data_IF_086569898080
#
_entry.id   IF_086569898080
#
_cell.length_a   1.000
_cell.length_b   1.000
_cell.length_c   1.000
_cell.angle_alpha   90.00
_cell.angle_beta   90.00
_cell.angle_gamma   90.00
#
_symmetry.space_group_name_H-M   'P 1'
#
loop_
_entity.id
_entity.type
_entity.pdbx_description
1 polymer ?
#
# COMPACT_ATOMS: atom_id res chain seq x y z
N UNK A 1 -1.04 -14.76 -2.98
CA UNK A 1 -0.16 -13.45 -3.43
C UNK A 1 -0.30 -12.01 -3.28
N UNK A 2 -0.40 -11.06 -1.93
CA UNK A 2 -0.74 -10.11 -1.14
C UNK A 2 -0.27 -8.74 -2.15
N UNK A 3 -1.18 -7.90 -1.99
CA UNK A 3 -1.18 -6.63 -2.56
C UNK A 3 -2.11 -5.78 -2.43
N UNK A 4 -1.43 -4.50 -2.32
CA UNK A 4 -1.40 -3.31 -1.24
C UNK A 4 -2.00 -1.94 -2.59
N UNK A 5 -2.64 -1.32 -2.48
CA UNK A 5 -3.22 -0.29 -3.05
C UNK A 5 -3.25 0.82 -1.71
N UNK A 6 -2.10 1.88 -2.06
CA UNK A 6 -2.24 2.98 -1.09
C UNK A 6 -3.24 4.47 -1.89
N UNK A 7 -4.10 4.83 -1.26
CA UNK A 7 -4.71 5.77 -2.23
C UNK A 7 -4.63 7.04 -1.16
N UNK A 8 -4.19 8.14 -1.79
CA UNK A 8 -3.78 8.94 -1.18
C UNK A 8 -4.27 10.71 -1.63
N UNK A 9 -5.22 11.43 -0.78
CA UNK A 9 -6.24 12.15 -1.09
C UNK A 9 -6.00 13.77 -0.19
N UNK A 10 -6.70 14.29 -0.34
CA UNK A 10 -6.42 16.14 0.31
C UNK A 10 -7.81 16.27 0.67
N UNK A 11 -8.24 15.74 1.96
CA UNK A 11 -9.59 16.13 2.67
C UNK A 11 -9.88 18.12 2.26
N UNK A 12 -8.79 18.73 2.16
CA UNK A 12 -9.13 20.27 1.93
C UNK A 12 -9.57 20.59 0.59
N UNK A 13 -9.48 19.34 -0.18
CA UNK A 13 -9.49 19.17 -1.69
C UNK A 13 -10.68 19.12 -2.07
N UNK A 14 -11.51 18.64 -1.30
CA UNK A 14 -12.82 17.71 -1.52
C UNK A 14 -13.91 18.77 -1.04
N UNK A 15 -14.76 18.82 -2.36
CA UNK A 15 -16.08 19.83 -2.05
C UNK A 15 -17.13 19.03 -1.11
N UNK A 16 -17.05 17.81 -0.74
CA UNK A 16 -18.11 17.24 0.25
C UNK A 16 -17.82 15.99 0.42
N UNK A 17 -18.30 15.18 1.39
CA UNK A 17 -17.80 13.64 1.62
C UNK A 17 -18.20 12.96 0.21
N UNK A 18 -16.93 12.37 0.35
CA UNK A 18 -17.05 11.10 -0.82
C UNK A 18 -16.85 10.10 -0.53
N UNK A 19 -17.72 8.95 -1.05
CA UNK A 19 -17.33 7.14 -0.40
C UNK A 19 -16.65 6.59 -2.03
N UNK A 20 -16.00 5.85 -1.89
CA UNK A 20 -15.21 4.93 -3.13
C UNK A 20 -15.66 3.82 -2.70
N UNK A 21 -16.19 3.20 -3.37
CA UNK A 21 -16.63 2.20 -4.25
C UNK A 21 -15.91 1.19 -4.84
N UNK A 22 -15.32 -0.12 -4.32
CA UNK A 22 -14.59 -1.21 -5.21
C UNK A 22 -15.22 -2.10 -5.22
N UNK A 23 -15.41 -2.51 -6.59
CA UNK A 23 -16.28 -4.18 -7.21
C UNK A 23 -15.22 -4.29 -7.66
N UNK A 24 -15.29 -5.63 -7.97
CA UNK A 24 -14.66 -7.14 -8.75
C UNK A 24 -15.09 -6.71 -10.15
N UNK A 25 -14.39 -7.24 -11.19
CA UNK A 25 -15.12 -7.19 -12.44
C UNK A 25 -15.57 -8.69 -12.61
N UNK A 26 -17.07 -8.99 -12.72
CA UNK A 26 -17.54 -10.54 -12.81
C UNK A 26 -16.48 -11.06 -14.04
N UNK A 27 -16.48 -12.48 -13.41
CA UNK A 27 -16.31 -13.65 -14.33
C UNK A 27 -16.95 -13.05 -15.93
N UNK A 28 -16.06 -13.40 -16.96
CA UNK A 28 -16.28 -13.04 -18.09
C UNK A 28 -16.98 -14.31 -18.52
N UNK A 29 -17.50 -15.56 -18.22
CA UNK A 29 -18.27 -16.41 -19.12
C UNK A 29 -19.61 -16.45 -17.95
N UNK A 30 -20.42 -15.44 -19.17
CA UNK A 30 -21.81 -15.36 -19.10
C UNK A 30 -23.14 -16.33 -18.59
N UNK A 31 -22.23 -17.54 -19.05
CA UNK A 31 -22.77 -18.87 -19.61
C UNK A 31 -23.82 -19.25 -18.07
N UNK A 32 -23.25 -18.64 -16.88
CA UNK A 32 -23.28 -19.77 -15.51
C UNK A 32 -23.90 -18.97 -14.54
N UNK A 33 -25.00 -17.86 -14.66
CA UNK A 33 -25.77 -17.86 -14.26
C UNK A 33 -26.16 -16.39 -14.46
N UNK A 34 -27.63 -15.81 -15.37
CA UNK A 34 -28.30 -14.35 -15.42
C UNK A 34 -28.16 -13.59 -14.86
N UNK A 35 -28.39 -14.05 -13.40
CA UNK A 35 -28.39 -13.28 -11.90
C UNK A 35 -27.08 -13.33 -11.05
N UNK A 36 -25.75 -13.12 -11.52
CA UNK A 36 -24.41 -12.58 -10.63
C UNK A 36 -25.13 -11.11 -10.13
N UNK A 37 -24.79 -11.07 -8.85
CA UNK A 37 -24.86 -9.84 -8.25
C UNK A 37 -23.17 -9.68 -8.14
N UNK A 38 -23.05 -7.98 -8.34
CA UNK A 38 -21.69 -7.56 -7.85
C UNK A 38 -21.60 -7.01 -6.27
N UNK A 39 -20.45 -7.15 -5.88
CA UNK A 39 -20.71 -7.03 -4.26
C UNK A 39 -19.67 -5.58 -4.34
N UNK A 40 -20.27 -4.58 -2.93
CA UNK A 40 -19.24 -3.58 -3.16
C UNK A 40 -18.10 -4.04 -2.03
N UNK A 41 -17.57 -4.47 -2.49
CA UNK A 41 -16.04 -5.33 -1.52
C UNK A 41 -15.25 -4.61 -0.93
N UNK A 42 -14.93 -3.20 -1.19
CA UNK A 42 -14.50 -2.60 -0.18
C UNK A 42 -15.57 -1.03 -0.11
N UNK A 43 -15.50 -0.19 0.81
CA UNK A 43 -16.27 1.54 0.36
C UNK A 43 -15.38 2.18 1.37
N UNK A 44 -14.32 2.84 0.73
CA UNK A 44 -13.48 3.78 1.72
C UNK A 44 -14.11 5.29 1.68
N UNK A 45 -14.63 5.73 2.95
CA UNK A 45 -14.70 7.05 3.13
C UNK A 45 -13.63 7.50 2.97
N UNK A 46 -14.32 9.04 2.27
CA UNK A 46 -13.20 9.87 2.13
C UNK A 46 -13.75 11.29 2.37
N UNK A 47 -13.07 12.04 3.66
CA UNK A 47 -14.04 13.23 4.29
C UNK A 47 -13.40 14.40 3.91
N UNK A 48 -14.42 15.10 3.70
CA UNK A 48 -14.35 16.56 3.21
C UNK A 48 -13.72 17.27 4.48
N UNK A 49 -12.99 18.19 4.77
CA UNK A 49 -12.60 19.03 5.76
C UNK A 49 -11.74 20.43 5.22
N UNK A 50 -12.89 21.30 5.33
CA UNK A 50 -12.71 23.03 5.13
C UNK A 50 -11.12 22.79 5.71
N UNK A 51 -10.60 23.99 4.80
CA UNK A 51 -8.98 24.61 4.95
C UNK A 51 -7.81 23.36 5.48
N UNK A 52 -8.22 22.24 5.17
CA UNK A 52 -7.32 21.40 5.85
C UNK A 52 -6.64 21.31 4.71
N UNK A 53 -4.58 21.54 4.97
CA UNK A 53 -3.46 21.32 3.85
C UNK A 53 -3.06 19.78 4.31
N UNK A 54 -3.27 19.00 5.00
CA UNK A 54 -3.17 17.61 5.52
C UNK A 54 -3.54 16.92 4.25
N UNK A 55 -2.51 15.87 4.21
CA UNK A 55 -2.94 14.50 3.11
C UNK A 55 -3.05 13.77 4.12
N UNK A 56 -4.03 13.06 3.77
CA UNK A 56 -4.81 11.91 4.19
C UNK A 56 -4.28 10.01 3.25
N UNK A 57 -4.44 9.15 3.96
CA UNK A 57 -3.89 7.93 3.16
C UNK A 57 -5.15 6.55 3.33
N UNK A 58 -5.43 6.46 2.35
CA UNK A 58 -6.30 5.12 2.38
C UNK A 58 -6.03 3.75 2.26
N UNK A 59 -5.59 2.84 2.93
CA UNK A 59 -5.13 1.80 2.47
C UNK A 59 -5.88 0.30 1.92
N UNK A 60 -6.01 -0.44 0.95
CA UNK A 60 -6.26 -1.26 -0.03
C UNK A 60 -6.18 -2.65 0.36
N UNK A 61 -6.31 -3.88 0.54
CA UNK A 61 -5.36 -4.93 0.65
C UNK A 61 -6.23 -5.98 -0.11
N UNK A 62 -5.36 -6.80 -0.96
CA UNK A 62 -6.03 -7.77 -1.91
C UNK A 62 -4.95 -9.31 -1.53
N UNK A 63 -5.42 -10.10 -0.84
CA UNK A 63 -4.32 -11.43 -0.20
C UNK A 63 -4.06 -12.34 -1.31
N UNK A 64 -5.38 -12.60 -2.52
CA UNK A 64 -5.36 -13.43 -3.51
C UNK A 64 -5.94 -14.98 -2.95
N UNK A 65 -6.15 -15.17 -1.35
CA UNK A 65 -6.60 -15.91 -0.93
C UNK A 65 -8.30 -15.92 -1.31
N UNK A 66 -8.81 -17.29 -2.16
CA UNK A 66 -10.20 -17.08 -2.29
C UNK A 66 -11.18 -17.76 -1.77
N UNK A 67 -11.93 -17.89 -1.25
CA UNK A 67 -12.99 -18.89 -0.65
C UNK A 67 -14.27 -18.74 -1.25
N UNK A 68 -15.22 -19.55 -1.37
CA UNK A 68 -16.71 -19.81 -1.35
C UNK A 68 -17.47 -19.91 0.21
N UNK A 69 -18.51 -19.26 0.33
CA UNK A 69 -19.12 -18.56 1.65
C UNK A 69 -20.84 -19.00 1.06
N UNK A 70 -21.46 -19.43 2.06
CA UNK A 70 -22.59 -19.27 2.33
C UNK A 70 -23.24 -18.13 2.43
N UNK A 71 -23.89 -17.43 1.48
CA UNK A 71 -24.35 -15.90 2.06
C UNK A 71 -25.91 -16.08 2.29
N UNK A 72 -26.51 -15.65 3.17
CA UNK A 72 -28.10 -14.98 3.76
C UNK A 72 -28.42 -14.08 2.60
N UNK A 73 -29.54 -13.40 1.70
CA UNK A 73 -29.70 -12.25 1.61
C UNK A 73 -30.60 -11.92 2.72
N UNK A 74 -30.64 -10.16 2.79
CA UNK A 74 -31.76 -9.41 4.54
C UNK A 74 -31.42 -7.92 3.60
N UNK A 75 -33.11 -8.17 2.88
CA UNK A 75 -33.05 -6.92 3.05
C UNK A 75 -31.57 -5.72 1.75
N UNK A 76 -31.36 -6.45 0.77
CA UNK A 76 -30.30 -6.20 0.39
C UNK A 76 -28.63 -6.52 0.16
N UNK A 77 -28.33 -6.61 1.72
CA UNK A 77 -27.40 -6.77 2.25
C UNK A 77 -26.55 -8.47 2.15
N UNK A 78 -25.82 -9.06 2.29
CA UNK A 78 -25.28 -9.98 2.16
C UNK A 78 -24.82 -10.54 3.80
N UNK A 79 -25.74 -10.69 4.55
CA UNK A 79 -25.20 -11.11 5.92
C UNK A 79 -24.51 -12.43 5.18
N UNK A 80 -23.04 -12.51 5.66
CA UNK A 80 -22.30 -13.95 5.58
C UNK A 80 -22.90 -14.95 6.67
N UNK A 81 -23.25 -15.96 5.65
CA UNK A 81 -24.15 -17.33 6.31
C UNK A 81 -22.60 -17.92 7.20
N UNK A 82 -22.86 -18.71 8.56
CA UNK A 82 -21.62 -19.32 9.17
C UNK A 82 -20.83 -20.06 8.74
N UNK A 83 -20.40 -20.57 7.55
CA UNK A 83 -19.49 -21.24 6.85
C UNK A 83 -18.74 -20.74 5.28
N UNK A 84 -17.08 -20.57 5.45
CA UNK A 84 -17.05 -20.37 4.40
C UNK A 84 -15.69 -21.32 4.32
N UNK A 85 -15.35 -21.48 2.82
CA UNK A 85 -14.22 -22.48 2.56
C UNK A 85 -12.92 -21.81 1.83
N UNK A 86 -12.09 -21.78 2.11
CA UNK A 86 -10.27 -21.76 1.00
C UNK A 86 -10.64 -22.54 0.06
N UNK A 87 -10.39 -21.66 -0.95
CA UNK A 87 -10.19 -22.63 -2.61
C UNK A 87 -9.02 -21.94 -3.33
N UNK A 88 -8.45 -22.89 -3.90
CA UNK A 88 -7.01 -22.80 -5.34
C UNK A 88 -7.71 -22.60 -6.29
N UNK A 89 -7.46 -21.70 -7.37
CA UNK A 89 -7.56 -21.58 -8.78
C UNK A 89 -7.22 -23.36 -9.05
N UNK A 90 -8.33 -24.24 -9.76
CA UNK A 90 -8.33 -25.58 -10.07
C UNK A 90 -9.12 -26.18 -9.21
N UNK A 91 -9.57 -26.02 -8.31
CA UNK A 91 -10.45 -26.68 -6.99
C UNK A 91 -11.36 -26.79 -7.19
N UNK A 92 -12.45 -27.65 -6.87
CA UNK A 92 -14.34 -27.87 -6.78
C UNK A 92 -14.30 -28.47 -5.30
N UNK A 93 -15.65 -28.38 -4.93
CA UNK A 93 -15.99 -27.98 -3.92
C UNK A 93 -17.63 -28.63 -3.89
N UNK A 94 -18.07 -29.42 -2.91
CA UNK A 94 -19.33 -29.60 -2.63
C UNK A 94 -19.89 -29.31 -1.68
N UNK A 95 -21.26 -28.25 -1.83
CA UNK A 95 -22.02 -27.97 -0.56
C UNK A 95 -22.86 -29.11 -0.16
N UNK A 96 -23.20 -29.49 0.80
CA UNK A 96 -23.79 -30.62 1.69
C UNK A 96 -24.91 -30.10 2.50
N UNK A 97 -26.10 -30.54 2.82
CA UNK A 97 -26.79 -30.30 4.03
C UNK A 97 -26.65 -31.64 5.18
N UNK A 98 -26.41 -30.80 5.82
CA UNK A 98 -26.34 -31.99 7.31
C UNK A 98 -26.20 -31.00 8.16
N UNK A 99 -27.28 -31.43 9.10
CA UNK A 99 -27.81 -31.45 10.43
C UNK A 99 -28.63 -29.98 10.18
N UNK A 100 -29.60 -29.67 9.30
CA UNK A 100 -30.03 -28.91 8.98
C UNK A 100 -29.64 -27.03 8.83
N UNK A 101 -28.27 -27.70 8.56
CA UNK A 101 -27.12 -26.34 7.78
C UNK A 101 -26.71 -27.27 6.83
N UNK A 102 -26.41 -25.95 5.61
CA UNK A 102 -25.27 -26.10 4.43
C UNK A 102 -23.73 -26.38 4.95
N UNK A 103 -23.28 -26.78 4.79
CA UNK A 103 -21.97 -27.19 4.94
C UNK A 103 -20.88 -27.68 3.72
N UNK A 104 -19.77 -27.31 3.76
CA UNK A 104 -19.20 -27.11 3.18
C UNK A 104 -17.83 -28.40 3.08
N UNK A 105 -17.38 -29.36 2.03
CA UNK A 105 -17.25 -30.34 2.17
C UNK A 105 -15.28 -30.06 2.23
N UNK A 106 -14.60 -30.79 1.46
CA UNK A 106 -13.25 -30.53 1.70
C UNK A 106 -12.90 -30.72 -0.30
N UNK A 107 -11.98 -29.17 0.03
CA UNK A 107 -11.97 -29.27 -1.49
C UNK A 107 -10.96 -30.50 -2.43
N UNK A 108 -11.15 -30.89 -3.60
CA UNK A 108 -10.80 -31.51 -4.51
C UNK A 108 -9.96 -31.02 -5.89
N UNK A 109 -9.40 -31.91 -6.28
CA UNK A 109 -8.64 -31.08 -7.62
C UNK A 109 -9.67 -31.18 -8.59
N UNK A 110 -9.85 -30.19 -9.68
CA UNK A 110 -11.13 -30.12 -10.72
C UNK A 110 -10.30 -30.15 -11.97
N UNK A 111 -10.05 -30.96 -13.35
CA UNK A 111 -10.08 -30.20 -14.47
C UNK A 111 -10.08 -28.75 -14.94
N UNK A 112 -8.60 -28.22 -15.27
CA UNK A 112 -8.93 -26.98 -16.06
C UNK A 112 -8.35 -25.67 -14.71
N UNK A 113 -9.09 -24.67 -14.95
CA UNK A 113 -8.09 -23.55 -14.28
C UNK A 113 -9.67 -22.91 -13.62
N UNK A 114 -11.01 -23.08 -13.70
CA UNK A 114 -11.97 -23.03 -13.13
C UNK A 114 -11.72 -23.09 -11.30
N UNK A 115 -12.61 -22.33 -10.67
CA UNK A 115 -12.80 -22.52 -9.33
C UNK A 115 -14.25 -23.02 -9.48
N UNK A 116 -14.76 -24.16 -8.33
CA UNK A 116 -16.44 -24.40 -9.13
C UNK A 116 -16.83 -24.86 -7.36
N UNK A 117 -17.74 -24.33 -7.01
CA UNK A 117 -18.59 -24.76 -6.12
C UNK A 117 -20.15 -25.11 -6.60
N UNK A 118 -20.42 -26.47 -6.04
CA UNK A 118 -21.80 -27.46 -6.43
C UNK A 118 -22.50 -27.26 -5.24
N UNK A 119 -24.06 -26.71 -5.42
CA UNK A 119 -24.90 -26.86 -4.86
C UNK A 119 -25.64 -28.05 -4.27
N UNK A 120 -25.02 -29.25 -3.62
CA UNK A 120 -25.64 -30.43 -3.56
C UNK A 120 -26.51 -30.75 -2.36
N UNK A 121 -27.44 -29.56 -1.66
CA UNK A 121 -28.28 -29.34 -0.75
C UNK A 121 -29.51 -29.56 -2.06
N UNK A 122 -30.97 -30.02 -1.06
CA UNK A 122 -32.00 -30.37 -1.60
C UNK A 122 -32.93 -28.69 -2.00
N UNK A 123 -32.02 -27.54 -2.02
CA UNK A 123 -32.73 -26.21 -1.48
C UNK A 123 -31.50 -25.59 -2.56
N UNK A 124 -32.17 -24.83 -3.38
CA UNK A 124 -31.68 -22.79 -3.92
C UNK A 124 -30.41 -22.49 -2.74
N UNK A 125 -29.29 -22.05 -2.64
CA UNK A 125 -28.47 -21.56 -2.09
C UNK A 125 -28.35 -20.56 -2.53
N UNK A 126 -27.70 -19.44 -2.02
CA UNK A 126 -26.82 -18.26 -2.24
C UNK A 126 -25.82 -18.32 -2.04
N UNK A 127 -24.66 -18.91 -2.51
CA UNK A 127 -23.29 -18.98 -2.93
C UNK A 127 -22.55 -17.69 -3.57
N UNK A 128 -21.65 -17.37 -2.51
CA UNK A 128 -20.74 -15.87 -2.82
C UNK A 128 -19.45 -16.26 -2.60
N UNK A 129 -18.52 -16.01 -3.64
CA UNK A 129 -17.32 -15.83 -3.73
C UNK A 129 -16.92 -15.11 -3.26
N UNK A 130 -15.69 -14.56 -3.31
CA UNK A 130 -14.54 -13.50 -2.23
C UNK A 130 -12.96 -13.69 -1.76
N UNK A 131 -12.75 -12.56 -1.14
CA UNK A 131 -11.50 -12.96 -0.79
C UNK A 131 -11.27 -13.24 0.95
N UNK A 132 -10.38 -13.84 0.70
CA UNK A 132 -10.04 -14.02 2.70
C UNK A 132 -8.91 -13.35 3.55
N UNK A 133 -9.03 -12.39 4.06
CA UNK A 133 -7.65 -11.55 5.24
C UNK A 133 -7.33 -12.67 6.19
N UNK A 134 -6.52 -12.52 6.34
CA UNK A 134 -5.66 -12.57 7.94
C UNK A 134 -5.80 -11.36 8.81
N UNK A 135 -6.67 -11.38 9.51
CA UNK A 135 -6.48 -10.05 10.85
C UNK A 135 -6.74 -10.79 11.91
N UNK A 136 -5.10 -10.93 12.35
CA UNK A 136 -5.03 -11.20 13.44
C UNK A 136 -4.64 -12.93 13.43
N UNK A 137 -5.67 -13.25 14.48
CA UNK A 137 -5.88 -14.97 14.12
C UNK A 137 -7.28 -15.63 13.28
N UNK A 138 -7.85 -14.61 12.90
CA UNK A 138 -9.13 -14.97 12.87
C UNK A 138 -9.12 -14.62 10.86
N UNK A 139 -9.52 -15.56 10.22
CA UNK A 139 -10.02 -15.28 8.74
C UNK A 139 -11.35 -14.69 8.37
N UNK A 140 -10.96 -13.28 7.71
CA UNK A 140 -12.05 -12.72 7.69
C UNK A 140 -12.28 -12.46 6.14
N UNK A 141 -13.26 -13.11 5.67
CA UNK A 141 -13.93 -13.01 4.73
C UNK A 141 -14.70 -11.79 4.10
N UNK A 142 -14.64 -11.82 2.77
CA UNK A 142 -15.31 -10.40 1.86
C UNK A 142 -15.84 -10.94 0.68
N UNK A 143 -16.88 -10.83 0.63
CA UNK A 143 -17.33 -11.46 -0.69
C UNK A 143 -17.44 -10.37 -1.73
N UNK A 144 -17.24 -10.87 -2.73
CA UNK A 144 -17.09 -10.22 -4.32
C UNK A 144 -18.31 -10.67 -5.52
N UNK A 145 -19.10 -12.09 -4.98
CA UNK A 145 -19.92 -12.25 -5.98
C UNK A 145 -20.96 -12.96 -5.47
N UNK A 146 -21.88 -12.86 -5.89
CA UNK A 146 -23.64 -13.48 -4.92
C UNK A 146 -23.96 -14.16 -6.72
N UNK A 147 -24.30 -15.41 -5.89
CA UNK A 147 -24.89 -16.37 -7.14
C UNK A 147 -25.85 -17.43 -6.21
N UNK A 148 -27.26 -17.19 -6.83
CA UNK A 148 -28.71 -18.35 -6.53
C UNK A 148 -28.21 -19.76 -7.38
N UNK A 149 -27.85 -20.18 -6.95
CA UNK A 149 -27.45 -21.70 -7.44
C UNK A 149 -28.33 -22.61 -7.13
N UNK A 150 -28.94 -23.18 -7.90
CA UNK A 150 -30.27 -24.32 -7.73
C UNK A 150 -29.88 -25.30 -7.18
N UNK A 151 -30.79 -26.44 -6.83
CA UNK A 151 -30.09 -27.36 -6.40
C UNK A 151 -29.53 -28.32 -7.31
N UNK A 152 -28.33 -28.98 -7.24
CA UNK A 152 -27.62 -29.97 -8.30
C UNK A 152 -26.50 -28.73 -8.84
N UNK A 153 -27.02 -27.82 -9.01
CA UNK A 153 -25.96 -26.71 -9.86
C UNK A 153 -24.54 -26.33 -9.23
N UNK A 154 -24.12 -25.66 -10.22
CA UNK A 154 -22.71 -25.43 -9.98
C UNK A 154 -22.76 -23.76 -10.57
N UNK A 155 -21.81 -23.50 -9.28
CA UNK A 155 -21.25 -22.18 -9.18
C UNK A 155 -19.72 -22.21 -9.83
N UNK A 156 -19.17 -21.70 -11.29
CA UNK A 156 -18.31 -21.70 -11.85
C UNK A 156 -17.55 -20.19 -11.91
N UNK A 157 -16.25 -20.22 -11.36
CA UNK A 157 -16.02 -18.42 -11.89
C UNK A 157 -14.54 -18.87 -12.35
N UNK A 158 -13.84 -18.00 -13.45
CA UNK A 158 -12.39 -17.56 -13.63
C UNK A 158 -11.78 -16.36 -13.23
N UNK A 159 -11.77 -16.36 -11.91
CA UNK A 159 -11.45 -15.55 -11.39
C UNK A 159 -10.09 -14.25 -11.57
N UNK A 160 -10.24 -13.60 -12.32
CA UNK A 160 -8.87 -12.56 -13.51
C UNK A 160 -9.54 -11.35 -11.99
N UNK A 161 -8.80 -11.16 -11.15
CA UNK A 161 -9.17 -9.64 -9.75
C UNK A 161 -8.79 -8.57 -11.00
N UNK A 162 -9.77 -7.65 -11.36
CA UNK A 162 -9.52 -6.48 -11.87
C UNK A 162 -10.67 -5.61 -10.67
N UNK A 163 -10.04 -5.12 -10.33
CA UNK A 163 -10.57 -3.98 -9.41
C UNK A 163 -10.81 -2.90 -10.08
N UNK A 164 -12.78 -2.23 -9.80
CA UNK A 164 -13.50 -1.01 -10.36
C UNK A 164 -13.32 -0.20 -8.95
N UNK A 165 -12.98 1.16 -9.82
CA UNK A 165 -13.27 2.45 -8.84
C UNK A 165 -14.55 2.77 -9.19
N UNK A 166 -15.80 3.43 -7.97
CA UNK A 166 -16.94 4.60 -8.55
C UNK A 166 -16.90 5.04 -7.41
N UNK A 167 -17.74 6.78 -7.27
CA UNK A 167 -18.34 7.63 -6.22
C UNK A 167 -19.41 7.69 -6.08
N UNK A 168 -19.79 7.78 -4.68
CA UNK A 168 -21.16 7.62 -4.53
C UNK A 168 -22.33 7.65 -5.11
N UNK A 169 -21.90 5.96 -4.87
CA UNK A 169 -23.61 4.98 -5.10
C UNK A 169 -23.93 4.35 -3.94
N UNK A 170 -24.08 5.62 -3.29
CA UNK A 170 -24.27 5.20 -1.28
C UNK A 170 -24.21 3.67 -1.34
N UNK A 171 -23.69 2.98 -1.96
CA UNK A 171 -23.42 1.00 -1.33
C UNK A 171 -22.74 1.36 0.48
N UNK A 172 -23.29 0.56 0.69
CA UNK A 172 -22.33 0.08 1.88
C UNK A 172 -21.02 -1.24 1.89
N UNK A 173 -20.33 -1.56 2.63
CA UNK A 173 -19.88 -2.50 2.13
C UNK A 173 -20.15 -4.20 2.19
N UNK A 174 -19.77 -4.54 1.71
CA UNK A 174 -20.66 -5.71 1.30
C UNK A 174 -22.36 -5.93 1.25
N UNK A 175 -22.71 -4.97 0.62
CA UNK A 175 -23.73 -4.51 -0.02
C UNK A 175 -23.93 -5.02 -1.49
N UNK A 176 -25.06 -6.00 -1.82
CA UNK A 176 -24.94 -6.51 -3.52
C UNK A 176 -25.85 -5.18 -4.16
N UNK A 177 -25.78 -5.13 -5.65
CA UNK A 177 -26.77 -4.30 -6.60
C UNK A 177 -26.55 -5.24 -7.74
N UNK A 178 -28.40 -5.49 -7.90
CA UNK A 178 -28.58 -6.36 -8.73
C UNK A 178 -28.85 -5.61 -10.33
N UNK A 179 -28.29 -3.96 -10.08
CA UNK A 179 -28.19 -4.04 -11.35
C UNK A 179 -26.55 -3.41 -11.86
N UNK A 180 -26.06 -3.34 -12.95
CA UNK A 180 -24.91 -3.13 -13.51
C UNK A 180 -24.63 -2.36 -12.86
N UNK A 181 -23.64 -1.54 -11.90
CA UNK A 181 -23.18 0.23 -11.52
C UNK A 181 -22.70 0.41 -12.88
N UNK A 182 -23.01 1.51 -13.23
CA UNK A 182 -22.51 2.33 -14.75
C UNK A 182 -21.07 1.79 -15.54
N UNK A 183 -21.46 1.58 -16.29
CA UNK A 183 -20.74 0.94 -17.06
C UNK A 183 -18.75 1.43 -16.95
N UNK A 184 -18.94 2.77 -16.74
CA UNK A 184 -17.64 3.56 -16.99
C UNK A 184 -17.28 4.05 -15.08
N UNK A 185 -16.67 3.02 -14.65
CA UNK A 185 -15.73 3.30 -13.62
C UNK A 185 -15.28 4.56 -13.15
N UNK A 186 -14.44 4.90 -12.70
CA UNK A 186 -13.43 6.34 -12.34
C UNK A 186 -12.00 5.83 -12.57
N UNK A 187 -12.01 4.66 -12.65
CA UNK A 187 -10.52 3.74 -12.50
C UNK A 187 -11.16 2.27 -12.48
N UNK A 188 -9.63 1.46 -12.76
CA UNK A 188 -9.31 0.07 -12.97
C UNK A 188 -8.14 -0.54 -12.19
N UNK A 189 -8.22 -0.85 -11.94
CA UNK A 189 -6.47 -2.09 -11.60
C UNK A 189 -6.98 -3.50 -12.04
N UNK A 190 -5.89 -3.80 -12.63
CA UNK A 190 -5.76 -5.30 -12.90
C UNK A 190 -4.66 -5.65 -12.28
N UNK A 191 -5.00 -6.39 -10.37
CA UNK A 191 -4.70 -6.35 -9.39
C UNK A 191 -2.83 -7.59 -9.66
N UNK A 192 -2.78 -8.76 -10.47
CA UNK A 192 -1.74 -9.22 -10.76
C UNK A 192 -0.86 -8.30 -10.94
N UNK A 193 -0.93 -7.39 -12.08
CA UNK A 193 -0.18 -6.55 -12.95
C UNK A 193 0.34 -5.35 -11.89
N UNK A 194 -0.16 -5.25 -11.32
CA UNK A 194 0.61 -4.59 -9.62
C UNK A 194 1.82 -4.84 -9.06
N UNK A 195 2.35 -3.88 -8.39
CA UNK A 195 3.69 -4.79 -7.54
C UNK A 195 2.83 -4.30 -6.48
N UNK A 196 3.48 -5.12 -5.63
CA UNK A 196 3.24 -5.83 -4.12
C UNK A 196 2.64 -4.11 -3.80
N UNK A 197 3.13 -3.00 -3.24
CA UNK A 197 2.72 -1.82 -3.05
C UNK A 197 3.04 -1.14 -3.70
N UNK A 198 1.07 -0.02 -4.33
CA UNK A 198 1.50 0.76 -5.26
C UNK A 198 0.61 2.20 -4.50
N UNK A 199 1.36 3.12 -4.77
CA UNK A 199 0.42 4.24 -4.20
C UNK A 199 0.16 5.55 -5.84
N UNK A 200 -1.22 5.95 -5.13
CA UNK A 200 -1.93 6.11 -6.28
C UNK A 200 -2.63 7.65 -5.31
N UNK A 201 -3.33 8.97 -6.42
CA UNK A 201 -3.68 9.71 -6.01
C UNK A 201 -4.82 10.13 -6.17
N UNK A 202 -6.40 10.18 -5.39
CA UNK A 202 -7.12 10.49 -5.68
C UNK A 202 -7.65 11.90 -5.03
N UNK A 203 -8.58 12.66 -6.64
CA UNK A 203 -8.55 14.16 -6.53
C UNK A 203 -10.24 14.49 -7.39
N UNK A 204 -10.76 15.72 -6.71
CA UNK A 204 -11.34 16.18 -7.60
C UNK A 204 -10.94 16.89 -8.24
N UNK A 205 -11.60 16.97 -9.72
CA UNK A 205 -11.33 17.93 -10.64
C UNK A 205 -12.21 19.37 -10.36
N UNK A 206 -12.31 20.16 -10.95
CA UNK A 206 -12.55 21.63 -11.00
C UNK A 206 -14.23 21.27 -11.64
N UNK A 207 -14.67 20.31 -12.11
CA UNK A 207 -15.54 19.76 -13.20
C UNK A 207 -16.75 19.13 -11.81
N UNK A 208 -16.03 18.73 -10.73
CA UNK A 208 -16.83 17.45 -9.84
C UNK A 208 -16.51 16.33 -10.00
N UNK A 209 -15.82 15.99 -11.47
CA UNK A 209 -16.01 14.76 -11.07
C UNK A 209 -14.66 14.39 -10.54
N UNK A 210 -14.07 12.82 -10.09
CA UNK A 210 -13.30 12.43 -9.30
C UNK A 210 -11.94 11.81 -10.67
N UNK A 211 -10.83 11.91 -9.91
CA UNK A 211 -9.89 10.98 -10.99
C UNK A 211 -8.97 9.80 -10.02
N UNK A 212 -8.30 9.01 -10.31
CA UNK A 212 -7.66 8.34 -9.93
C UNK A 212 -6.06 8.19 -10.76
N UNK A 213 -5.20 8.87 -10.40
CA UNK A 213 -3.91 8.58 -11.34
C UNK A 213 -2.72 7.57 -10.30
N UNK A 214 -2.05 7.03 -10.83
CA UNK A 214 -0.61 6.25 -10.30
C UNK A 214 0.08 7.47 -10.02
N UNK A 215 0.78 7.16 -8.47
CA UNK A 215 2.01 8.35 -8.09
C UNK A 215 2.77 7.30 -8.62
N UNK A 216 3.80 7.74 -10.02
CA UNK A 216 4.49 7.04 -10.25
C UNK A 216 6.50 7.30 -9.53
N UNK A 217 6.12 6.70 -8.15
CA UNK A 217 7.74 6.70 -7.26
C UNK A 217 7.80 7.95 -6.83
N UNK A 218 6.89 8.62 -5.63
CA UNK A 218 7.47 9.26 -4.86
C UNK A 218 8.23 8.39 -4.15
N UNK A 219 9.76 8.55 -4.75
CA UNK A 219 10.84 8.38 -3.88
C UNK A 219 11.03 9.01 -3.12
N UNK A 220 10.06 8.80 -1.29
CA UNK A 220 9.77 9.43 -0.44
C UNK A 220 11.18 8.92 0.42
N UNK A 221 12.04 9.48 0.31
CA UNK A 221 13.04 9.41 1.28
C UNK A 221 12.74 9.73 2.44
N UNK A 222 12.29 8.91 3.42
CA UNK A 222 12.37 9.53 4.96
C UNK A 222 13.36 8.98 5.43
N UNK A 223 14.46 10.15 5.23
CA UNK A 223 15.90 10.03 5.93
C UNK A 223 15.47 10.89 6.85
N UNK A 224 15.53 10.63 8.24
CA UNK A 224 15.01 10.97 9.79
C UNK A 224 15.92 11.43 10.24
N UNK A 225 17.20 12.40 10.58
CA UNK A 225 18.51 12.12 11.78
C UNK A 225 18.09 12.57 12.57
N UNK A 226 18.58 12.42 14.25
CA UNK A 226 18.20 13.15 15.24
C UNK A 226 19.50 12.83 15.85
N UNK A 227 20.07 14.47 16.65
CA UNK A 227 21.20 14.85 17.18
C UNK A 227 21.32 14.66 18.15
N UNK A 228 22.27 13.82 19.80
CA UNK A 228 21.82 14.02 20.44
C UNK A 228 23.39 14.47 21.42
N UNK A 229 22.90 15.80 22.32
CA UNK A 229 23.95 16.47 22.94
C UNK A 229 24.16 15.47 24.17
N UNK A 230 25.05 15.33 25.06
CA UNK A 230 24.97 14.78 25.90
C UNK A 230 26.10 15.29 27.12
N UNK A 231 26.02 16.29 28.42
CA UNK A 231 26.55 16.87 29.76
C UNK A 231 27.72 16.52 29.89
N UNK A 232 28.64 17.27 29.91
CA UNK A 232 29.75 17.57 30.68
C UNK A 232 31.11 17.35 29.78
N UNK A 233 31.52 19.07 29.86
CA UNK A 233 33.14 18.89 28.56
C UNK A 233 32.39 19.75 27.61
N UNK A 234 32.78 20.66 26.64
CA UNK A 234 32.72 21.47 25.56
C UNK A 234 32.59 20.71 24.35
N UNK A 235 31.90 19.57 24.48
CA UNK A 235 31.72 18.53 23.29
C UNK A 235 30.69 18.33 22.62
N UNK A 236 30.59 18.22 21.44
CA UNK A 236 29.16 18.31 20.58
C UNK A 236 29.05 17.09 19.97
N UNK A 237 28.35 16.34 20.64
CA UNK A 237 28.09 14.77 20.50
C UNK A 237 26.87 14.92 19.23
N UNK A 238 27.34 14.35 17.94
CA UNK A 238 26.27 14.37 17.21
C UNK A 238 25.55 12.61 17.00
N UNK A 239 24.45 12.89 16.53
CA UNK A 239 23.98 11.61 16.25
C UNK A 239 23.68 11.74 14.77
N UNK A 240 23.30 10.61 14.21
CA UNK A 240 22.45 10.32 13.22
C UNK A 240 21.36 9.11 13.02
N UNK A 241 19.75 9.15 13.07
CA UNK A 241 19.14 8.40 12.97
C UNK A 241 18.18 8.19 11.11
N UNK A 242 18.91 7.21 11.13
CA UNK A 242 17.81 6.78 9.60
C UNK A 242 17.19 5.79 9.51
N UNK A 243 15.81 6.22 9.46
CA UNK A 243 14.85 5.20 8.86
C UNK A 243 14.61 4.59 7.75
N UNK A 244 15.62 3.48 7.08
CA UNK A 244 15.14 3.20 5.73
C UNK A 244 14.13 1.66 6.25
N UNK A 245 13.02 2.23 5.03
CA UNK A 245 11.76 1.19 4.52
C UNK A 245 12.97 0.39 3.23
N UNK A 246 13.16 -1.13 3.09
CA UNK A 246 13.73 -1.99 2.63
C UNK A 246 14.49 -1.85 1.03
N UNK A 247 14.06 -0.32 0.50
CA UNK A 247 14.19 -0.45 -0.73
C UNK A 247 15.65 0.29 -1.21
N UNK A 248 16.90 0.75 0.02
CA UNK A 248 17.85 0.96 -0.57
C UNK A 248 19.15 -0.15 -0.31
N UNK A 249 19.92 -0.62 -1.26
CA UNK A 249 20.84 -1.52 -1.04
C UNK A 249 22.01 -1.52 0.28
N UNK A 250 22.29 -2.06 0.97
CA UNK A 250 23.27 -1.91 1.84
C UNK A 250 24.40 -1.53 1.98
N UNK A 251 24.84 -1.32 0.73
CA UNK A 251 26.24 -0.95 0.46
C UNK A 251 26.35 0.42 0.33
N UNK A 252 25.01 0.98 -0.28
CA UNK A 252 25.19 1.98 -0.38
C UNK A 252 24.73 2.98 0.99
N UNK A 253 24.45 2.69 1.83
CA UNK A 253 24.23 3.18 3.27
C UNK A 253 25.49 2.99 4.12
N UNK A 254 26.73 1.96 3.96
CA UNK A 254 28.01 1.55 4.23
C UNK A 254 28.87 2.74 3.60
N UNK A 255 28.59 2.92 2.54
CA UNK A 255 29.35 3.99 1.86
C UNK A 255 29.16 5.46 1.90
N UNK A 256 28.02 5.77 2.35
CA UNK A 256 27.49 7.26 3.13
C UNK A 256 28.01 7.57 4.07
N UNK A 257 27.99 6.77 4.90
CA UNK A 257 28.59 6.41 6.42
C UNK A 257 29.91 6.83 6.34
N UNK A 258 30.79 5.88 5.57
CA UNK A 258 32.54 5.90 5.45
C UNK A 258 32.45 7.57 4.70
N UNK A 259 31.89 7.89 4.18
CA UNK A 259 32.25 9.18 3.45
C UNK A 259 31.97 10.53 4.50
N UNK A 260 30.67 10.39 4.88
CA UNK A 260 30.55 11.35 6.14
C UNK A 260 31.40 11.13 7.65
N UNK A 261 32.09 9.78 7.62
CA UNK A 261 32.94 9.58 9.06
C UNK A 261 34.39 10.40 8.30
N UNK A 262 34.97 9.84 6.72
CA UNK A 262 36.18 10.33 6.31
C UNK A 262 35.91 11.85 6.13
N UNK A 263 34.63 12.87 5.61
CA UNK A 263 35.01 14.05 5.52
C UNK A 263 35.33 15.01 6.64
N UNK A 264 33.89 14.22 7.98
CA UNK A 264 33.90 14.87 9.26
C UNK A 264 36.05 14.60 9.85
N UNK A 265 36.44 14.17 9.70
CA UNK A 265 37.77 13.47 10.04
C UNK A 265 39.23 14.48 9.20
N UNK A 266 38.67 14.67 7.74
CA UNK A 266 39.63 15.80 6.95
C UNK A 266 39.35 17.11 8.06
N UNK A 267 38.19 17.58 8.58
CA UNK A 267 37.98 18.81 9.22
C UNK A 267 38.31 18.91 10.97
N UNK A 268 39.51 17.61 11.19
CA UNK A 268 39.46 17.66 12.68
C UNK A 268 38.96 16.89 13.48
N UNK A 269 37.18 16.25 13.06
CA UNK A 269 36.35 16.06 14.05
C UNK A 269 36.89 14.75 14.77
N UNK A 270 36.93 14.75 16.00
CA UNK A 270 37.90 13.36 16.53
C UNK A 270 36.39 12.79 16.84
N UNK A 271 36.18 11.12 16.20
CA UNK A 271 35.46 10.39 16.59
C UNK A 271 35.73 9.35 17.81
N UNK A 272 34.07 9.16 18.50
CA UNK A 272 33.98 7.84 19.47
C UNK A 272 33.17 6.71 19.65
N UNK A 273 32.42 6.61 18.51
CA UNK A 273 31.98 4.93 18.27
C UNK A 273 30.58 4.76 17.29
N UNK A 274 30.72 4.22 16.28
CA UNK A 274 29.82 3.92 15.57
C UNK A 274 28.58 2.60 17.07
N UNK A 275 27.93 2.97 17.29
CA UNK A 275 27.28 2.45 18.35
C UNK A 275 25.93 1.79 17.24
N UNK A 276 25.75 0.66 17.31
CA UNK A 276 24.81 -0.07 16.25
C UNK A 276 23.39 -0.23 16.99
N UNK A 277 22.41 0.15 17.20
CA UNK A 277 21.22 -0.04 18.02
C UNK A 277 20.69 -1.49 17.21
N UNK A 278 20.79 -2.81 18.02
CA UNK A 278 20.20 -4.15 16.88
C UNK A 278 18.39 -3.70 17.16
N UNK A 279 17.67 -3.24 17.85
CA UNK A 279 16.67 -3.24 18.49
C UNK A 279 15.32 -2.29 17.40
N UNK A 280 16.33 -1.19 16.59
CA UNK A 280 15.94 0.04 16.32
C UNK A 280 16.67 -0.20 14.50
N UNK A 281 17.62 -0.70 14.53
CA UNK A 281 18.29 -0.49 13.40
C UNK A 281 18.92 0.70 13.10
N UNK A 282 19.72 1.29 14.36
CA UNK A 282 20.04 2.69 14.66
C UNK A 282 21.60 2.92 14.31
N UNK A 283 22.38 3.54 13.70
CA UNK A 283 23.33 3.70 13.46
C UNK A 283 24.05 5.36 14.04
N UNK A 284 24.77 5.86 15.08
CA UNK A 284 24.81 6.96 15.82
C UNK A 284 26.68 7.39 14.99
N UNK A 285 26.47 8.58 15.21
CA UNK A 285 27.75 9.57 14.68
C UNK A 285 28.53 10.64 15.79
N UNK A 286 29.26 10.39 16.74
CA UNK A 286 29.65 11.14 17.77
C UNK A 286 30.65 11.86 17.63
N UNK A 287 30.67 13.29 17.55
CA UNK A 287 31.91 13.96 17.38
C UNK A 287 32.15 14.79 18.84
N UNK A 288 33.36 15.30 18.98
CA UNK A 288 34.35 16.52 19.73
C UNK A 288 34.38 17.63 19.36
N UNK A 289 34.05 18.63 19.54
CA UNK A 289 34.68 20.15 19.63
C UNK A 289 34.93 20.38 18.03
N UNK A 290 34.74 21.60 17.74
CA UNK A 290 35.17 22.41 16.36
C UNK A 290 34.61 22.89 14.96
N UNK A 291 33.06 22.43 15.31
CA UNK A 291 31.94 22.47 13.86
C UNK A 291 30.73 22.89 14.68
N UNK A 292 30.06 24.01 13.73
CA UNK A 292 29.27 24.38 14.19
C UNK A 292 27.46 23.63 13.53
N UNK A 293 26.53 23.48 14.60
CA UNK A 293 25.39 23.28 14.00
C UNK A 293 25.27 22.73 12.04
N UNK A 294 25.34 23.93 11.29
CA UNK A 294 25.38 24.03 9.93
C UNK A 294 26.32 23.95 9.51
N UNK A 295 27.72 24.11 9.68
CA UNK A 295 28.75 23.47 9.29
C UNK A 295 28.77 21.97 9.24
N UNK A 296 28.29 20.99 10.41
CA UNK A 296 27.70 19.64 10.30
C UNK A 296 26.48 19.60 8.78
N UNK A 297 25.49 20.15 9.00
CA UNK A 297 24.73 19.96 7.84
C UNK A 297 25.05 19.67 6.89
N UNK A 298 25.77 20.84 6.21
CA UNK A 298 26.51 21.05 5.57
C UNK A 298 27.38 20.02 4.75
N UNK A 299 27.98 19.43 5.67
CA UNK A 299 29.32 17.92 5.60
C UNK A 299 28.36 16.90 5.20
N UNK A 300 27.26 16.89 5.75
CA UNK A 300 26.16 15.94 6.03
C UNK A 300 25.24 15.33 4.72
N UNK A 301 25.00 17.03 3.92
CA UNK A 301 24.04 17.20 2.74
C UNK A 301 25.43 16.73 1.70
N UNK A 302 26.88 17.41 1.74
CA UNK A 302 27.26 17.05 1.23
C UNK A 302 28.21 15.58 0.53
N UNK A 303 28.14 14.89 1.91
CA UNK A 303 28.15 13.58 1.67
C UNK A 303 27.22 12.49 1.09
N UNK A 304 26.04 13.10 1.03
CA UNK A 304 24.58 12.23 0.84
C UNK A 304 24.71 12.65 -0.24
N UNK A 305 24.94 14.06 -0.87
CA UNK A 305 25.21 14.16 -2.35
C UNK A 305 25.56 13.41 -3.11
N UNK A 306 27.35 13.52 -2.50
CA UNK A 306 28.48 12.60 -3.23
C UNK A 306 27.87 10.97 -3.58
N UNK A 307 27.46 10.53 -2.13
CA UNK A 307 26.89 9.26 -2.41
C UNK A 307 25.80 8.88 -3.48
N UNK A 308 24.61 9.43 -3.43
CA UNK A 308 23.66 9.57 -4.86
C UNK A 308 24.18 9.84 -6.04
N UNK A 309 24.73 10.73 -6.38
CA UNK A 309 25.81 10.37 -7.43
C UNK A 309 26.58 9.35 -8.00
N UNK A 310 27.57 9.24 -7.05
CA UNK A 310 27.91 7.72 -7.19
C UNK A 310 27.45 6.79 -7.75
N UNK A 311 25.77 6.57 -6.99
CA UNK A 311 25.11 5.28 -7.12
C UNK A 311 24.22 5.66 -8.35
N UNK A 312 24.19 7.14 -8.74
CA UNK A 312 23.50 7.19 -10.33
C UNK A 312 24.54 6.61 -11.18
N UNK A 313 25.98 7.08 -10.99
CA UNK A 313 26.55 6.59 -12.24
C UNK A 313 26.49 5.08 -11.70
N UNK A 314 26.89 4.37 -11.22
CA UNK A 314 26.43 2.82 -10.98
C UNK A 314 25.28 2.39 -11.74
N UNK A 315 24.48 2.73 -11.69
CA UNK A 315 23.09 2.36 -12.61
C UNK A 315 23.14 1.77 -13.91
N UNK A 316 24.35 2.79 -14.53
CA UNK A 316 25.04 2.59 -15.92
C UNK A 316 23.49 2.55 -17.11
N UNK A 317 23.41 3.75 -17.21
CA UNK A 317 22.98 4.95 -18.26
C UNK A 317 21.18 4.92 -17.84
N UNK A 318 20.52 4.50 -17.14
CA UNK A 318 19.36 4.77 -17.00
C UNK A 318 19.75 6.44 -15.80
N UNK A 319 19.27 7.04 -16.56
CA UNK A 319 19.45 8.97 -16.14
C UNK A 319 17.81 8.45 -15.30
N UNK A 320 18.10 9.06 -14.26
CA UNK A 320 17.62 9.42 -13.03
C UNK A 320 16.65 11.14 -13.75
N UNK A 321 15.74 10.85 -14.09
CA UNK A 321 15.07 12.16 -15.14
C UNK A 321 14.34 12.67 -14.13
N UNK A 322 14.98 13.88 -14.12
CA UNK A 322 14.49 15.05 -13.17
C UNK A 322 13.63 14.74 -11.84
N UNK A 323 13.96 13.74 -11.04
CA UNK A 323 13.57 13.53 -9.62
C UNK A 323 14.01 14.16 -8.35
N UNK A 324 13.09 14.86 -7.88
CA UNK A 324 13.18 15.46 -6.20
C UNK A 324 13.35 15.08 -5.74
N UNK A 325 14.20 14.92 -4.58
CA UNK A 325 15.02 14.09 -3.78
C UNK A 325 14.08 15.02 -2.61
N UNK A 326 13.42 14.57 -2.05
CA UNK A 326 12.87 15.04 -0.71
C UNK A 326 13.59 14.57 0.48
N UNK A 327 15.17 15.15 1.24
CA UNK A 327 15.54 14.87 2.48
C UNK A 327 15.32 15.59 3.59
N UNK A 328 15.06 14.80 4.78
CA UNK A 328 14.34 15.31 6.07
C UNK A 328 15.70 15.29 6.44
N UNK A 329 15.90 16.29 7.55
CA UNK A 329 16.98 15.71 8.99
C UNK A 329 16.71 17.13 9.74
N UNK A 330 16.61 16.36 10.70
CA UNK A 330 16.58 17.64 12.12
C UNK A 330 17.90 17.53 13.10
N UNK A 331 17.90 18.85 14.01
CA UNK A 331 19.09 18.95 15.08
C UNK A 331 18.51 18.88 16.52
N UNK A 332 18.18 17.92 17.71
CA UNK A 332 17.72 18.06 19.20
C UNK A 332 18.96 18.18 19.66
N UNK A 333 18.35 18.89 20.82
CA UNK A 333 19.17 18.94 22.29
C UNK A 333 19.34 17.72 22.88
N UNK A 334 19.99 17.75 24.15
CA UNK A 334 20.00 16.26 25.08
C UNK A 334 18.33 15.93 25.88
N UNK A 335 17.64 16.84 25.37
CA UNK A 335 15.70 16.44 25.94
C UNK A 335 15.11 16.24 24.94
N UNK A 336 15.63 15.82 24.04
CA UNK A 336 15.06 16.21 22.33
C UNK A 336 14.18 17.23 21.93
N UNK A 337 14.32 18.11 22.46
CA UNK A 337 13.94 19.23 21.77
C UNK A 337 14.38 19.54 20.35
N UNK A 338 13.85 19.92 19.36
CA UNK A 338 14.15 20.80 18.14
C UNK A 338 14.91 21.86 18.52
N UNK A 339 16.60 22.04 17.97
CA UNK A 339 17.81 22.98 18.01
C UNK A 339 17.70 24.00 17.05
N UNK A 340 17.58 23.27 15.66
CA UNK A 340 17.98 23.53 14.07
C UNK A 340 16.84 22.89 13.34
N UNK A 341 16.14 24.03 12.99
CA UNK A 341 14.65 22.83 11.63
C UNK A 341 15.24 21.71 10.95
N UNK A 342 13.70 21.00 10.59
CA UNK A 342 13.71 20.23 9.85
C UNK A 342 13.23 21.17 8.54
N UNK A 343 14.20 21.54 7.81
CA UNK A 343 14.29 22.26 6.43
C UNK A 343 13.78 20.94 5.39
N UNK A 344 13.00 21.47 4.67
CA UNK A 344 12.62 21.09 3.53
C UNK A 344 13.24 21.21 2.38
N UNK A 345 14.21 20.82 2.11
CA UNK A 345 14.71 21.24 0.78
C UNK A 345 14.62 20.51 -0.46
N UNK A 346 13.89 21.05 -1.13
CA UNK A 346 14.18 19.82 -2.76
C UNK A 346 14.89 20.25 -3.64
N UNK A 347 15.99 18.97 -3.50
CA UNK A 347 17.28 19.25 -4.15
C UNK A 347 16.66 18.77 -5.97
N UNK A 348 16.80 19.76 -6.19
CA UNK A 348 17.06 19.28 -8.60
C UNK A 348 18.10 18.37 -8.41
N UNK A 349 18.53 17.57 -8.88
CA UNK A 349 19.52 16.98 -9.70
C UNK A 349 19.75 17.35 -11.14
N UNK A 350 20.64 18.13 -11.08
CA UNK A 350 20.27 19.13 -12.49
C UNK A 350 20.70 18.18 -13.84
N UNK A 351 19.71 19.03 -14.92
CA UNK A 351 20.38 17.90 -15.91
C UNK A 351 21.73 18.28 -16.81
N UNK A 352 21.92 16.95 -16.66
CA UNK A 352 23.59 16.42 -17.33
C UNK A 352 22.90 16.02 -18.77
N UNK A 353 23.15 17.28 -19.49
CA UNK A 353 22.80 16.38 -21.16
C UNK A 353 23.77 16.13 -21.69
N UNK A 354 23.93 14.87 -22.02
CA UNK A 354 25.00 14.58 -22.77
C UNK A 354 24.58 13.98 -24.06
N UNK A 355 25.30 14.51 -25.13
CA UNK A 355 25.03 14.29 -26.73
C UNK A 355 25.50 12.64 -26.72
N UNK A 356 24.63 12.42 -27.55
CA UNK A 356 25.31 10.93 -28.06
C UNK A 356 26.10 10.93 -29.68
N UNK A 357 27.47 10.44 -29.47
CA UNK A 357 28.12 9.79 -30.67
C UNK A 357 28.21 8.26 -30.88
#
# INVERSE_FOLDING_TARGET
>A
MERTLILHYSPGKLTQNVSLVLTFQPPTNKALSPTQNLVAWKVVPMHAVKDSTAMDVASITYTGRLAFGVSREDVGNIILGASTVEMKVGEFIELEWQEEVPVWGIPSKAAGQLIKAKNDTPFKQNISMGTLQRVGSLDVYSPSFLWKVGSTQTAEADFHPVLKAYTNLGLVQNEFTAADISSDPIYQWNIPELGRVTNWSFAEATNGSYTITPIDSLVTFKASSFVRLAPHEPDISVASNLNWEESVPRHVVSDVFADVSSSLAAKGVTYYAEHYDKDRHRKYIVSQQGVTCEELSNTLKAAIFAALEKEAAMINGKVLGDKDFDLYWSITDEHGTLVYGADKEIIPVGSASWYYL
#
